data_IF_930565044773
#
_entry.id   IF_930565044773
#
_cell.length_a   1.000
_cell.length_b   1.000
_cell.length_c   1.000
_cell.angle_alpha   90.00
_cell.angle_beta   90.00
_cell.angle_gamma   90.00
#
_symmetry.space_group_name_H-M   'P 1'
#
loop_
_entity.id
_entity.type
_entity.pdbx_description
1 polymer ?
#
# COMPACT_ATOMS: atom_id res chain seq x y z
N UNK A 1 -9.53 16.45 -9.81
CA UNK A 1 -10.31 15.51 -9.92
C UNK A 1 -10.67 15.44 -8.40
N UNK A 2 -12.12 15.29 -8.13
CA UNK A 2 -12.91 15.14 -6.76
C UNK A 2 -12.54 14.16 -6.49
N UNK A 3 -11.57 13.62 -5.84
CA UNK A 3 -11.50 12.31 -5.05
C UNK A 3 -12.14 11.91 -3.63
N UNK A 4 -13.55 11.05 -4.26
CA UNK A 4 -14.19 11.32 -2.86
C UNK A 4 -13.59 10.63 -2.29
N UNK A 5 -13.55 11.24 -1.09
CA UNK A 5 -13.02 11.59 0.77
C UNK A 5 -13.45 9.74 0.95
N UNK A 6 -13.80 9.05 0.74
CA UNK A 6 -13.84 7.18 1.29
C UNK A 6 -12.29 6.52 1.03
N UNK A 7 -12.12 7.46 -0.39
CA UNK A 7 -10.80 6.80 -1.33
C UNK A 7 -9.50 7.34 -0.49
N UNK A 8 -9.50 8.51 0.21
CA UNK A 8 -8.67 8.90 1.05
C UNK A 8 -8.28 8.28 2.64
N UNK A 9 -9.36 7.94 2.90
CA UNK A 9 -9.55 7.08 4.02
C UNK A 9 -8.83 4.98 3.69
N UNK A 10 -7.66 5.18 4.46
CA UNK A 10 -6.67 3.89 4.20
C UNK A 10 -7.31 2.80 4.83
N UNK A 11 -8.62 2.44 4.87
CA UNK A 11 -9.56 1.30 5.10
C UNK A 11 -9.44 0.38 4.54
N UNK A 12 -9.80 -1.17 4.89
CA UNK A 12 -9.97 -2.12 4.14
C UNK A 12 -11.61 -2.18 4.19
N UNK A 13 -12.03 -1.94 2.84
CA UNK A 13 -13.80 -1.61 3.26
C UNK A 13 -14.32 -3.03 3.45
N UNK A 14 -13.52 -3.94 3.09
CA UNK A 14 -13.70 -5.80 2.67
C UNK A 14 -14.04 -5.75 3.88
N UNK A 15 -13.09 -5.40 5.13
CA UNK A 15 -13.44 -5.60 6.25
C UNK A 15 -13.96 -4.98 7.69
N UNK A 16 -15.12 -3.78 6.67
CA UNK A 16 -15.53 -3.27 7.49
C UNK A 16 -17.46 -3.48 7.32
N UNK A 17 -17.77 -3.81 8.49
CA UNK A 17 -19.38 -4.38 8.47
C UNK A 17 -20.40 -3.61 7.78
N UNK A 18 -21.16 -3.92 6.66
CA UNK A 18 -22.22 -3.35 5.98
C UNK A 18 -22.80 -1.98 6.93
N UNK A 19 -22.91 -2.59 8.48
CA UNK A 19 -23.71 -1.17 9.17
C UNK A 19 -22.59 -0.29 9.35
N UNK A 20 -21.58 -0.83 9.22
CA UNK A 20 -20.45 0.25 9.62
C UNK A 20 -20.22 1.33 8.56
N UNK A 21 -19.79 0.52 7.32
CA UNK A 21 -20.46 1.11 5.59
C UNK A 21 -21.30 2.60 6.07
N UNK A 22 -22.30 2.03 6.19
CA UNK A 22 -23.67 2.56 6.20
C UNK A 22 -23.42 3.43 6.76
N UNK A 23 -23.20 3.70 8.36
CA UNK A 23 -23.02 4.35 9.08
C UNK A 23 -21.84 5.73 8.24
N UNK A 24 -20.65 5.44 7.94
CA UNK A 24 -19.42 6.13 7.45
C UNK A 24 -20.03 6.96 5.92
N UNK A 25 -21.00 6.44 5.29
CA UNK A 25 -21.24 6.52 4.17
C UNK A 25 -22.63 8.22 4.30
N UNK A 26 -23.08 8.10 5.63
CA UNK A 26 -23.90 8.83 6.27
C UNK A 26 -23.09 10.29 6.45
N UNK A 27 -22.15 9.99 7.11
CA UNK A 27 -20.93 10.98 7.50
C UNK A 27 -20.47 11.66 6.41
N UNK A 28 -20.02 11.26 5.20
CA UNK A 28 -19.20 11.56 4.48
C UNK A 28 -19.67 13.24 3.97
N UNK A 29 -20.96 13.31 3.57
CA UNK A 29 -21.70 14.54 3.24
C UNK A 29 -21.31 15.52 4.46
N UNK A 30 -21.70 15.41 5.72
CA UNK A 30 -21.14 16.43 6.72
C UNK A 30 -19.90 16.37 6.69
N UNK A 31 -18.97 15.84 6.33
CA UNK A 31 -17.40 16.52 6.15
C UNK A 31 -17.45 17.07 5.55
N UNK A 32 -18.22 17.02 4.37
CA UNK A 32 -18.12 17.74 2.93
C UNK A 32 -18.62 19.21 2.74
N UNK A 33 -19.33 19.36 3.61
CA UNK A 33 -20.16 20.47 3.97
C UNK A 33 -18.91 21.45 5.01
N UNK A 34 -17.89 20.75 5.55
CA UNK A 34 -17.67 21.44 7.00
C UNK A 34 -17.90 22.08 7.88
N UNK A 35 -19.64 21.86 7.81
CA UNK A 35 -20.27 21.92 8.97
C UNK A 35 -19.63 21.44 10.73
N UNK A 36 -18.76 22.05 11.36
CA UNK A 36 -17.90 21.75 12.07
C UNK A 36 -18.39 21.22 13.42
N UNK A 37 -19.06 21.68 14.13
CA UNK A 37 -20.01 20.99 15.32
C UNK A 37 -20.71 19.96 14.76
N UNK A 38 -21.73 20.00 13.90
CA UNK A 38 -22.34 18.65 13.51
C UNK A 38 -21.68 17.45 12.89
N UNK A 39 -20.24 17.92 12.17
CA UNK A 39 -19.64 16.69 11.79
C UNK A 39 -18.53 16.26 12.77
N UNK A 40 -18.26 17.07 13.44
CA UNK A 40 -17.65 16.61 14.73
C UNK A 40 -18.33 15.60 15.66
N UNK A 41 -19.89 16.42 15.81
CA UNK A 41 -20.54 15.27 17.07
C UNK A 41 -20.88 13.73 16.55
N UNK A 42 -21.20 13.64 14.66
CA UNK A 42 -21.37 13.15 14.08
C UNK A 42 -20.78 11.71 13.74
N UNK A 43 -19.02 12.67 14.23
CA UNK A 43 -18.00 11.30 13.78
C UNK A 43 -17.99 10.40 15.35
N UNK A 44 -17.82 11.56 16.27
CA UNK A 44 -17.28 11.17 17.56
C UNK A 44 -18.73 10.33 17.89
N UNK A 45 -19.99 9.93 17.44
CA UNK A 45 -21.05 9.30 18.18
C UNK A 45 -20.78 8.18 17.28
N UNK A 46 -19.54 7.65 16.19
CA UNK A 46 -20.03 6.70 15.49
C UNK A 46 -19.82 5.34 16.65
N UNK A 47 -20.11 4.19 16.04
CA UNK A 47 -19.86 2.97 16.65
C UNK A 47 -18.61 2.55 15.67
N UNK A 48 -17.72 3.17 15.10
CA UNK A 48 -16.46 2.43 14.63
C UNK A 48 -15.32 2.36 15.54
N UNK A 49 -13.96 2.27 14.83
CA UNK A 49 -12.63 1.74 15.74
C UNK A 49 -11.97 2.91 15.94
N UNK A 50 -11.76 2.80 17.06
CA UNK A 50 -10.77 4.73 17.02
C UNK A 50 -10.04 4.71 16.40
N UNK A 51 -9.23 4.52 15.55
CA UNK A 51 -8.61 4.68 14.24
C UNK A 51 -9.28 5.18 13.47
N UNK A 52 -10.21 4.62 12.93
CA UNK A 52 -11.08 5.44 11.72
C UNK A 52 -11.97 6.70 12.82
N UNK A 53 -12.06 6.41 13.75
CA UNK A 53 -12.61 8.13 14.06
C UNK A 53 -11.37 8.74 14.07
N UNK A 54 -10.20 8.47 14.30
CA UNK A 54 -9.00 9.56 14.55
C UNK A 54 -8.77 9.98 12.78
N UNK A 55 -8.74 9.11 11.85
CA UNK A 55 -8.87 9.33 10.68
C UNK A 55 -9.96 10.23 9.99
N UNK A 56 -11.34 9.81 10.35
CA UNK A 56 -12.41 10.83 10.13
C UNK A 56 -12.17 12.28 10.61
N UNK A 57 -11.83 12.45 11.85
CA UNK A 57 -11.75 13.36 12.42
C UNK A 57 -9.95 14.28 12.12
N UNK A 58 -9.13 13.70 11.47
CA UNK A 58 -8.23 14.17 10.70
C UNK A 58 -8.31 14.81 9.04
N UNK A 59 -9.30 13.87 8.40
CA UNK A 59 -9.93 14.30 7.08
C UNK A 59 -10.67 15.65 7.50
N UNK A 60 -12.06 15.97 8.29
CA UNK A 60 -12.33 17.05 8.72
C UNK A 60 -11.60 18.34 9.60
N UNK A 61 -10.21 17.80 9.91
CA UNK A 61 -9.38 18.86 10.49
C UNK A 61 -8.97 19.51 8.96
N UNK A 62 -8.18 18.80 8.22
CA UNK A 62 -7.83 19.34 6.58
C UNK A 62 -8.56 19.96 6.22
N UNK A 63 -10.18 19.91 5.87
CA UNK A 63 -10.89 20.54 5.56
C UNK A 63 -11.77 22.31 5.92
N UNK A 64 -11.49 22.13 7.52
CA UNK A 64 -11.76 23.03 8.09
C UNK A 64 -10.55 24.20 8.45
N UNK A 65 -9.87 23.56 8.03
CA UNK A 65 -8.21 24.05 8.17
C UNK A 65 -8.15 25.17 6.77
N UNK A 66 -8.42 24.63 5.83
CA UNK A 66 -8.54 25.73 4.50
C UNK A 66 -9.36 27.03 4.48
N UNK A 67 -10.58 27.53 5.70
CA UNK A 67 -11.28 28.87 6.41
C UNK A 67 -11.08 28.97 7.29
N UNK A 68 -10.82 28.33 8.55
CA UNK A 68 -10.42 28.17 9.63
C UNK A 68 -9.82 27.63 10.48
N UNK A 69 -8.26 28.02 9.95
CA UNK A 69 -6.90 27.04 10.55
C UNK A 69 -6.60 26.64 12.03
N UNK A 70 -6.95 27.88 12.89
CA UNK A 70 -7.23 27.74 14.24
C UNK A 70 -8.51 26.41 14.60
N UNK A 71 -9.68 26.61 14.55
CA UNK A 71 -10.31 24.88 14.26
C UNK A 71 -9.91 23.90 13.78
N UNK A 72 -9.72 24.07 12.59
CA UNK A 72 -8.83 22.65 12.18
C UNK A 72 -7.65 22.76 12.95
N UNK A 73 -6.70 22.95 13.39
CA UNK A 73 -5.53 22.92 13.82
C UNK A 73 -6.11 22.03 14.86
N UNK A 74 -7.14 22.49 16.17
CA UNK A 74 -7.65 21.97 17.30
C UNK A 74 -8.41 20.67 16.89
N UNK A 75 -9.11 20.57 16.10
CA UNK A 75 -9.46 18.96 15.46
C UNK A 75 -7.83 18.00 15.27
N UNK A 76 -7.18 18.49 14.51
CA UNK A 76 -6.41 17.77 14.48
C UNK A 76 -5.37 17.23 15.76
N UNK A 77 -5.54 18.05 17.08
CA UNK A 77 -4.83 17.87 18.19
C UNK A 77 -5.64 16.44 18.80
N UNK A 78 -7.35 16.69 18.39
CA UNK A 78 -8.02 15.53 19.07
C UNK A 78 -7.83 14.46 18.11
N UNK A 79 -7.77 14.50 16.66
CA UNK A 79 -7.97 13.58 16.22
C UNK A 79 -6.01 12.52 16.54
N UNK A 80 -5.31 13.39 17.15
CA UNK A 80 -3.67 12.65 17.87
C UNK A 80 -3.70 11.98 18.74
N UNK A 81 -4.82 12.78 19.64
CA UNK A 81 -5.03 12.38 21.05
C UNK A 81 -6.35 11.15 20.68
N UNK A 82 -7.37 11.04 19.94
CA UNK A 82 -7.94 9.95 19.63
C UNK A 82 -6.91 8.93 19.62
N UNK A 83 -5.87 9.56 17.95
CA UNK A 83 -5.21 8.06 17.96
C UNK A 83 -4.52 7.48 18.76
N UNK A 84 -3.55 7.92 19.73
CA UNK A 84 -3.17 7.47 20.85
C UNK A 84 -3.82 6.54 21.86
N UNK A 85 -4.97 6.72 21.47
CA UNK A 85 -6.49 5.60 22.71
C UNK A 85 -5.92 4.76 21.88
N UNK A 86 -5.87 4.64 20.69
CA UNK A 86 -6.10 3.02 20.09
C UNK A 86 -5.30 1.99 21.10
N UNK A 87 -5.93 1.02 21.18
CA UNK A 87 -5.49 -0.34 21.87
C UNK A 87 -4.46 -0.91 20.85
N UNK A 88 -4.24 -1.01 19.70
CA UNK A 88 -3.44 -1.87 18.87
C UNK A 88 -2.29 -1.05 18.51
N UNK A 89 -0.94 -1.17 18.84
CA UNK A 89 0.00 -0.23 17.90
C UNK A 89 0.00 0.02 16.65
N UNK A 90 -0.39 -1.08 15.73
CA UNK A 90 -0.42 -0.52 14.48
C UNK A 90 -1.50 0.00 13.68
N UNK A 91 -2.48 -0.27 14.49
CA UNK A 91 -3.91 0.65 14.52
C UNK A 91 -3.74 2.28 14.76
N UNK A 92 -2.15 2.36 15.86
CA UNK A 92 -1.77 3.98 16.20
C UNK A 92 -1.35 4.43 14.73
N UNK A 93 -0.47 3.74 15.10
CA UNK A 93 0.46 4.41 13.44
C UNK A 93 -0.04 4.45 12.41
N UNK A 94 -1.03 3.69 11.87
CA UNK A 94 -1.90 3.87 10.76
C UNK A 94 -2.64 5.08 10.87
N UNK A 95 -3.54 5.43 11.98
CA UNK A 95 -4.08 7.04 12.22
C UNK A 95 -2.95 8.01 12.15
N UNK A 96 -1.86 7.82 13.11
CA UNK A 96 -0.55 8.81 13.11
C UNK A 96 -0.21 9.15 11.69
N UNK A 97 -0.29 8.48 10.76
CA UNK A 97 0.39 8.54 9.18
C UNK A 97 -0.67 8.82 8.24
N UNK A 98 -1.77 8.70 9.23
CA UNK A 98 -2.71 9.29 8.39
C UNK A 98 -2.92 11.08 8.55
N UNK A 99 -2.63 10.84 10.01
CA UNK A 99 -3.71 12.29 10.16
C UNK A 99 -2.18 13.59 9.96
N UNK A 100 -0.46 12.57 9.72
CA UNK A 100 0.26 13.26 9.48
C UNK A 100 0.28 13.69 7.94
N UNK A 101 -0.33 12.40 7.12
CA UNK A 101 -0.16 13.14 5.86
C UNK A 101 -1.80 14.65 5.43
N UNK A 102 -2.58 14.32 6.25
CA UNK A 102 -3.14 15.41 6.27
C UNK A 102 -2.84 16.66 6.83
N UNK A 103 -1.39 16.96 7.51
CA UNK A 103 -1.12 17.74 8.38
C UNK A 103 -0.06 18.78 6.73
N UNK A 104 0.52 17.42 6.59
CA UNK A 104 1.48 18.46 5.53
C UNK A 104 0.16 18.61 4.41
N UNK A 105 -0.56 18.40 3.94
CA UNK A 105 -1.42 18.43 2.78
C UNK A 105 -1.91 20.25 3.07
N UNK A 106 -2.40 20.03 4.46
CA UNK A 106 -3.15 21.54 4.90
C UNK A 106 -2.04 22.28 5.24
N UNK A 107 -0.24 22.10 4.64
CA UNK A 107 0.61 23.17 4.81
C UNK A 107 0.74 23.07 6.86
N UNK A 108 0.36 22.88 7.45
CA UNK A 108 1.09 22.51 9.06
C UNK A 108 2.37 21.93 8.85
N UNK A 109 3.36 22.00 8.44
CA UNK A 109 5.07 21.49 8.34
C UNK A 109 5.29 21.33 9.91
N UNK A 110 5.38 22.63 10.59
CA UNK A 110 6.00 22.26 11.39
C UNK A 110 5.66 20.93 13.05
N UNK A 111 3.94 21.24 12.54
CA UNK A 111 3.20 20.07 13.22
C UNK A 111 3.51 18.89 12.57
N UNK A 112 3.65 18.22 11.18
CA UNK A 112 3.64 17.17 10.60
C UNK A 112 5.35 16.64 11.24
N UNK A 113 5.76 17.57 11.31
CA UNK A 113 7.51 17.06 11.53
C UNK A 113 7.67 16.88 13.24
N UNK A 114 6.29 16.97 13.89
CA UNK A 114 6.68 17.02 15.54
C UNK A 114 6.00 15.47 16.02
N UNK A 115 5.04 15.58 14.53
CA UNK A 115 4.06 14.69 14.83
C UNK A 115 4.96 12.95 14.53
N UNK A 116 5.52 13.44 13.20
CA UNK A 116 6.58 12.02 13.11
C UNK A 116 7.64 11.94 14.06
N UNK A 117 8.01 13.06 14.39
CA UNK A 117 8.87 12.16 15.82
C UNK A 117 8.35 11.45 16.56
N UNK A 118 6.75 11.61 16.97
CA UNK A 118 6.44 10.64 18.00
C UNK A 118 5.65 9.25 17.53
N UNK A 119 5.80 9.40 16.09
CA UNK A 119 5.31 8.25 15.13
C UNK A 119 7.16 7.37 15.43
N UNK A 120 8.08 7.91 15.39
CA UNK A 120 9.71 7.53 15.33
C UNK A 120 9.64 6.38 16.73
N UNK A 121 9.47 7.25 17.95
CA UNK A 121 9.10 6.90 19.03
C UNK A 121 8.06 5.24 19.28
N UNK A 122 7.35 5.24 18.93
CA UNK A 122 6.24 4.42 18.67
C UNK A 122 6.84 3.63 17.96
N UNK A 123 7.46 3.78 16.91
CA UNK A 123 8.09 2.46 15.96
C UNK A 123 8.95 1.95 16.22
N UNK A 124 10.02 3.10 16.97
CA UNK A 124 11.62 2.05 17.81
C UNK A 124 10.95 1.61 18.71
N UNK A 125 9.64 1.37 19.55
CA UNK A 125 9.41 0.08 20.69
C UNK A 125 8.50 -0.70 20.01
N UNK A 126 8.45 -1.30 18.74
CA UNK A 126 8.23 -2.53 18.19
C UNK A 126 9.39 -3.30 18.94
N UNK A 127 8.90 -4.07 19.71
CA UNK A 127 9.82 -5.45 20.46
C UNK A 127 9.81 -6.55 20.07
N UNK A 128 11.17 -7.19 19.52
CA UNK A 128 11.06 -8.64 18.52
C UNK A 128 10.29 -9.72 19.29
N UNK A 129 10.95 -9.65 21.12
CA UNK A 129 10.39 -11.04 22.28
C UNK A 129 8.77 -10.76 21.95
N UNK A 130 7.97 -10.03 21.23
CA UNK A 130 6.33 -10.16 21.44
C UNK A 130 5.78 -10.45 20.03
N UNK A 131 6.52 -11.54 19.17
CA UNK A 131 5.47 -11.73 17.81
C UNK A 131 5.60 -13.12 17.89
N UNK A 132 4.94 -13.58 17.92
CA UNK A 132 4.40 -15.03 17.90
C UNK A 132 3.70 -15.61 16.66
N UNK A 133 3.33 -14.78 15.50
CA UNK A 133 2.81 -15.06 14.46
C UNK A 133 3.34 -14.45 13.21
N UNK A 134 3.48 -15.30 11.88
CA UNK A 134 3.03 -14.72 10.71
C UNK A 134 2.01 -13.26 10.37
N UNK A 135 1.00 -13.39 11.17
CA UNK A 135 0.20 -12.51 11.16
C UNK A 135 0.43 -11.01 11.52
N UNK A 136 0.93 -11.06 12.74
CA UNK A 136 1.67 -10.38 13.52
C UNK A 136 2.60 -9.49 12.64
N UNK A 137 3.65 -9.91 12.20
CA UNK A 137 4.89 -9.23 11.52
C UNK A 137 4.06 -8.61 9.97
N UNK A 138 2.82 -9.95 9.30
CA UNK A 138 2.76 -8.72 8.19
C UNK A 138 1.86 -7.72 8.44
N UNK A 139 1.38 -7.43 9.71
CA UNK A 139 0.43 -6.17 10.27
C UNK A 139 1.19 -5.43 10.52
N UNK A 140 2.67 -5.26 10.39
CA UNK A 140 4.23 -4.57 11.23
C UNK A 140 3.90 -3.81 9.89
N UNK A 141 4.73 -5.16 8.39
CA UNK A 141 5.31 -4.84 7.47
C UNK A 141 4.34 -4.06 6.97
N UNK A 142 2.66 -4.07 6.48
CA UNK A 142 1.87 -3.50 5.97
C UNK A 142 2.03 -1.80 6.30
N UNK A 143 1.71 -2.05 7.78
CA UNK A 143 1.51 -0.83 8.43
C UNK A 143 2.76 0.56 8.51
N UNK A 144 4.38 -0.18 8.04
CA UNK A 144 5.23 0.60 8.22
C UNK A 144 4.87 1.21 6.48
N UNK A 145 5.59 0.20 5.81
CA UNK A 145 4.65 0.12 3.94
C UNK A 145 3.76 1.32 3.96
N UNK A 146 2.64 1.38 4.31
CA UNK A 146 1.76 2.20 4.96
C UNK A 146 1.94 3.73 5.11
N UNK A 147 3.51 3.60 5.68
CA UNK A 147 3.49 5.23 6.49
C UNK A 147 4.67 5.63 5.77
N UNK A 148 5.54 4.69 4.92
CA UNK A 148 6.36 5.29 3.98
C UNK A 148 5.52 5.69 2.82
N UNK A 149 4.67 5.26 2.32
CA UNK A 149 3.50 6.12 1.07
C UNK A 149 3.16 7.16 1.74
N UNK A 150 2.48 6.99 2.82
CA UNK A 150 2.12 8.87 3.23
C UNK A 150 3.00 9.33 2.97
N UNK A 151 4.14 9.39 3.45
CA UNK A 151 5.55 10.29 4.00
C UNK A 151 5.96 10.72 2.57
N UNK A 152 5.95 9.63 1.51
CA UNK A 152 6.51 10.18 -0.04
C UNK A 152 5.56 11.01 -0.20
N UNK A 153 3.74 10.54 -0.30
CA UNK A 153 3.12 11.85 -0.56
C UNK A 153 3.44 13.54 -0.16
N UNK A 154 3.38 13.13 0.84
CA UNK A 154 4.18 14.79 2.09
C UNK A 154 5.45 14.97 1.22
N UNK A 155 6.27 14.61 0.66
CA UNK A 155 7.70 15.08 0.00
C UNK A 155 8.65 15.06 1.15
N UNK A 156 8.49 13.96 2.79
CA UNK A 156 9.10 13.26 3.49
C UNK A 156 9.97 12.32 2.74
N UNK A 157 11.03 12.28 1.80
CA UNK A 157 11.36 11.47 1.16
C UNK A 157 12.30 10.43 1.99
N UNK A 158 12.91 11.18 2.96
CA UNK A 158 14.02 10.39 3.76
C UNK A 158 13.60 9.75 4.63
N UNK A 159 12.66 10.11 5.55
CA UNK A 159 12.10 9.65 6.38
C UNK A 159 11.10 8.50 5.83
N UNK A 160 10.43 8.46 4.66
CA UNK A 160 9.58 7.86 4.03
C UNK A 160 10.41 6.20 3.71
N UNK A 161 11.49 6.37 3.36
CA UNK A 161 13.08 5.53 2.75
C UNK A 161 13.09 4.63 4.40
N UNK A 162 12.94 5.47 5.84
CA UNK A 162 13.80 4.73 6.56
C UNK A 162 12.51 3.56 7.20
N UNK A 163 11.29 3.60 6.67
CA UNK A 163 9.91 2.71 7.06
C UNK A 163 9.79 2.04 6.37
N UNK A 164 10.38 2.38 5.21
CA UNK A 164 10.31 0.83 3.91
C UNK A 164 11.61 0.21 4.31
N UNK A 165 12.65 0.46 4.61
CA UNK A 165 13.87 -0.27 4.88
C UNK A 165 13.22 -1.00 6.29
N UNK A 166 12.71 -0.44 7.61
CA UNK A 166 12.29 -0.97 8.54
C UNK A 166 11.03 -2.20 7.93
N UNK A 167 10.21 -1.79 6.87
CA UNK A 167 9.16 -2.83 6.70
C UNK A 167 10.11 -4.28 5.81
N UNK A 168 11.26 -3.44 5.55
CA UNK A 168 11.93 -4.96 4.94
C UNK A 168 12.54 -5.78 5.84
N UNK A 169 13.82 -4.93 7.18
CA UNK A 169 14.00 -5.49 8.22
C UNK A 169 12.77 -6.73 8.99
N UNK A 170 11.57 -5.95 9.22
CA UNK A 170 10.46 -7.11 9.63
C UNK A 170 10.05 -8.21 8.84
N UNK A 171 10.03 -7.74 7.40
CA UNK A 171 9.97 -8.96 7.02
C UNK A 171 10.80 -10.39 6.53
N UNK A 172 12.11 -10.18 6.95
CA UNK A 172 12.96 -10.77 7.00
C UNK A 172 12.72 -11.33 8.53
N UNK A 173 12.44 -11.32 9.56
CA UNK A 173 12.57 -11.48 10.35
C UNK A 173 11.44 -12.91 10.92
N UNK A 174 10.70 -13.07 10.12
CA UNK A 174 9.63 -14.36 9.66
C UNK A 174 10.45 -15.89 10.02
N UNK A 175 10.09 -16.47 10.74
CA UNK A 175 10.65 -18.00 11.21
C UNK A 175 9.67 -18.82 11.61
N UNK A 176 9.44 -19.86 10.62
CA UNK A 176 8.87 -20.43 10.79
C UNK A 176 9.97 -21.77 10.48
N UNK A 177 9.48 -23.36 11.41
CA UNK A 177 10.06 -24.13 10.93
C UNK A 177 10.97 -24.70 9.79
N UNK A 178 9.54 -24.32 8.83
CA UNK A 178 9.52 -24.81 7.65
C UNK A 178 10.57 -23.80 6.53
N UNK A 179 11.56 -24.33 6.01
CA UNK A 179 12.57 -22.64 5.41
C UNK A 179 11.33 -22.51 3.91
N UNK A 180 10.63 -23.40 3.28
CA UNK A 180 9.71 -22.93 1.96
C UNK A 180 9.03 -21.81 2.54
N UNK A 181 8.03 -22.10 4.02
CA UNK A 181 7.17 -20.89 4.42
C UNK A 181 7.89 -19.79 4.16
N UNK A 182 9.39 -19.54 5.23
CA UNK A 182 9.86 -18.28 5.62
C UNK A 182 9.96 -17.46 4.05
N UNK A 183 10.60 -18.51 3.04
CA UNK A 183 11.17 -17.86 1.63
C UNK A 183 9.42 -17.61 1.03
N UNK A 184 8.16 -18.11 1.49
CA UNK A 184 6.95 -17.69 0.77
C UNK A 184 6.77 -16.46 1.27
N UNK A 185 6.39 -16.26 2.72
CA UNK A 185 6.20 -14.80 3.61
C UNK A 185 7.25 -14.07 3.10
N UNK A 186 8.60 -14.53 2.73
CA UNK A 186 9.61 -13.01 2.54
C UNK A 186 8.83 -12.43 1.00
N UNK A 187 9.07 -13.18 0.10
CA UNK A 187 8.84 -12.95 -0.81
C UNK A 187 7.44 -11.90 -1.42
N UNK A 188 6.44 -12.64 -0.79
CA UNK A 188 5.13 -12.00 -0.47
C UNK A 188 5.20 -10.25 0.09
N UNK A 189 5.83 -10.59 1.33
CA UNK A 189 6.48 -9.04 2.13
C UNK A 189 7.60 -8.44 0.94
N UNK A 190 7.99 -9.22 0.08
CA UNK A 190 8.88 -7.91 -1.19
C UNK A 190 7.31 -7.76 -2.06
N UNK A 191 6.98 -8.51 -2.60
CA UNK A 191 6.16 -7.83 -3.71
C UNK A 191 5.60 -6.92 -2.91
N UNK A 192 4.47 -7.05 -1.52
CA UNK A 192 3.76 -6.03 -1.24
C UNK A 192 4.90 -4.66 -1.03
N UNK A 193 5.96 -4.56 -0.74
CA UNK A 193 6.88 -3.52 -0.13
C UNK A 193 7.09 -2.78 -1.40
N UNK A 194 7.81 -3.59 -2.80
CA UNK A 194 7.69 -3.36 -4.37
C UNK A 194 6.64 -2.09 -4.83
N UNK A 195 5.60 -2.94 -4.52
CA UNK A 195 4.55 -1.96 -5.01
C UNK A 195 4.12 -0.89 -4.39
N UNK A 196 3.98 -0.75 -3.31
CA UNK A 196 4.02 0.60 -2.30
C UNK A 196 4.77 1.26 -2.40
N UNK A 197 6.32 0.92 -2.72
CA UNK A 197 7.74 1.93 -3.19
C UNK A 197 7.17 2.86 -4.78
N UNK A 198 6.49 1.64 -5.29
CA UNK A 198 6.03 2.41 -6.87
C UNK A 198 4.81 2.99 -6.53
N UNK A 199 3.83 3.29 -5.67
CA UNK A 199 2.66 4.09 -5.62
C UNK A 199 3.46 5.28 -5.06
N UNK A 200 4.18 4.89 -3.98
CA UNK A 200 5.03 6.47 -4.01
C UNK A 200 5.91 6.83 -4.99
N UNK A 201 5.43 6.46 -6.30
CA UNK A 201 6.84 7.01 -7.61
C UNK A 201 8.04 6.50 -7.28
N UNK A 202 8.49 5.74 -6.40
CA UNK A 202 10.29 5.42 -6.27
C UNK A 202 10.60 4.40 -6.92
N UNK A 203 10.30 4.69 -8.48
CA UNK A 203 10.13 3.26 -8.92
C UNK A 203 11.74 2.12 -9.08
N UNK A 204 12.53 3.25 -9.16
CA UNK A 204 14.16 2.54 -9.20
C UNK A 204 14.38 1.44 -7.95
N UNK A 205 13.48 1.84 -6.82
CA UNK A 205 13.57 1.09 -5.46
C UNK A 205 12.62 0.25 -5.40
N UNK A 206 11.45 0.19 -6.12
CA UNK A 206 10.66 -0.48 -6.54
C UNK A 206 11.08 -1.62 -7.35
N UNK A 207 11.78 -1.61 -8.75
CA UNK A 207 12.43 -2.40 -9.28
C UNK A 207 13.27 -3.23 -8.48
N UNK A 208 14.13 -2.53 -7.91
CA UNK A 208 15.11 -3.39 -7.05
C UNK A 208 14.88 -4.59 -6.26
N UNK A 209 13.40 -4.08 -5.61
CA UNK A 209 13.07 -5.39 -4.96
C UNK A 209 12.34 -6.23 -5.63
N UNK A 210 11.84 -5.87 -6.52
CA UNK A 210 10.61 -6.59 -7.54
C UNK A 210 12.25 -7.57 -8.15
N UNK A 211 13.13 -7.47 -8.40
CA UNK A 211 14.35 -7.89 -9.29
C UNK A 211 14.80 -8.83 -7.85
N UNK A 212 14.83 -8.76 -6.77
CA UNK A 212 15.20 -10.05 -5.57
C UNK A 212 14.16 -10.79 -5.36
N UNK A 213 13.15 -10.73 -5.85
CA UNK A 213 11.97 -11.82 -6.02
C UNK A 213 12.37 -12.72 -7.19
N UNK A 214 12.96 -13.73 -6.83
CA UNK A 214 13.62 -15.21 -7.33
C UNK A 214 12.49 -16.38 -6.65
N UNK A 215 13.21 -17.30 -7.75
CA UNK A 215 12.60 -19.10 -7.43
C UNK A 215 13.95 -18.93 -6.41
N UNK A 216 13.73 -19.92 -5.81
CA UNK A 216 14.89 -20.65 -4.97
C UNK A 216 14.51 -22.29 -5.28
N UNK A 217 15.65 -22.78 -5.18
CA UNK A 217 15.45 -24.39 -5.14
C UNK A 217 16.02 -24.57 -3.62
N UNK A 218 15.63 -25.57 -3.02
CA UNK A 218 15.90 -26.16 -1.54
C UNK A 218 16.26 -28.00 -1.64
N UNK A 219 17.56 -28.26 -1.87
CA UNK A 219 17.70 -29.51 -1.51
C UNK A 219 17.63 -30.23 -3.00
N UNK A 220 17.40 -29.28 -3.88
CA UNK A 220 17.96 -29.92 -5.27
C UNK A 220 15.90 -30.23 -5.98
N UNK A 221 14.49 -29.75 -4.99
CA UNK A 221 13.83 -29.66 -4.95
C UNK A 221 13.43 -28.00 -5.55
N UNK A 222 12.97 -27.80 -6.28
CA UNK A 222 12.13 -26.25 -6.87
C UNK A 222 10.89 -26.11 -6.04
N UNK A 223 11.57 -25.47 -5.09
CA UNK A 223 9.98 -25.76 -4.21
C UNK A 223 8.52 -24.65 -4.25
N UNK A 224 9.23 -23.51 -4.67
CA UNK A 224 8.12 -22.52 -5.38
C UNK A 224 8.43 -21.64 -5.99
N UNK A 225 8.29 -21.67 -7.41
CA UNK A 225 8.77 -20.92 -8.41
C UNK A 225 7.64 -19.32 -8.03
N UNK A 226 8.53 -18.52 -7.99
CA UNK A 226 8.12 -16.98 -7.65
C UNK A 226 8.31 -16.35 -8.80
N UNK A 227 8.56 -16.77 -9.96
CA UNK A 227 8.43 -16.05 -11.28
C UNK A 227 6.96 -15.20 -11.54
N UNK A 228 5.96 -16.12 -11.04
CA UNK A 228 4.60 -15.86 -11.56
C UNK A 228 4.14 -14.52 -10.06
N UNK A 229 5.07 -14.76 -9.01
CA UNK A 229 4.64 -13.22 -8.39
C UNK A 229 5.53 -12.08 -8.63
N UNK A 230 6.41 -12.32 -9.23
CA UNK A 230 8.02 -11.13 -10.12
C UNK A 230 7.15 -10.96 -10.90
N UNK A 231 6.63 -11.59 -11.94
CA UNK A 231 6.27 -10.77 -13.28
C UNK A 231 4.67 -10.08 -12.77
N UNK A 232 3.76 -10.57 -11.76
CA UNK A 232 2.48 -9.44 -11.54
C UNK A 232 3.28 -8.47 -11.01
N UNK A 233 4.21 -8.22 -9.79
CA UNK A 233 4.56 -7.26 -9.21
C UNK A 233 5.42 -6.20 -10.42
N UNK A 234 6.09 -6.65 -11.37
CA UNK A 234 6.60 -6.25 -12.11
C UNK A 234 5.39 -5.23 -13.01
N UNK A 235 4.59 -6.03 -13.35
CA UNK A 235 3.32 -5.69 -14.26
C UNK A 235 2.95 -4.33 -13.45
N UNK A 236 2.45 -4.17 -12.00
CA UNK A 236 1.82 -2.69 -10.99
C UNK A 236 2.88 -1.86 -11.52
N UNK A 237 4.43 -2.46 -11.16
CA UNK A 237 5.03 -1.23 -11.47
C UNK A 237 5.40 -0.29 -12.99
N UNK A 238 4.98 -1.28 -13.95
CA UNK A 238 4.96 -1.07 -14.99
C UNK A 238 3.58 0.28 -15.55
N UNK A 239 2.94 -0.37 -15.02
CA UNK A 239 1.17 0.23 -15.22
C UNK A 239 1.46 1.76 -14.23
N UNK A 240 2.32 1.57 -12.75
CA UNK A 240 2.25 2.93 -12.22
C UNK A 240 3.38 4.06 -12.94
N UNK A 241 4.55 3.23 -13.36
CA UNK A 241 5.34 4.07 -13.96
C UNK A 241 4.58 4.54 -15.72
N UNK A 242 3.88 4.25 -16.14
CA UNK A 242 3.00 4.53 -17.27
C UNK A 242 2.08 5.89 -16.90
N UNK A 243 1.27 5.26 -15.90
CA UNK A 243 0.35 6.51 -15.02
C UNK A 243 0.86 7.81 -14.57
N UNK A 244 2.50 7.31 -14.04
CA UNK A 244 3.21 8.50 -14.14
C UNK A 244 4.37 9.63 -15.37
N UNK A 245 3.40 8.94 -16.62
CA UNK A 245 4.45 9.85 -17.66
C UNK A 245 4.82 8.99 -17.78
N UNK A 246 5.75 8.04 -17.18
CA UNK A 246 7.09 7.36 -18.04
C UNK A 246 6.59 6.33 -18.85
N UNK A 247 5.21 6.61 -19.87
CA UNK A 247 4.94 5.48 -20.86
C UNK A 247 6.25 4.23 -21.26
N UNK A 248 6.87 4.86 -22.07
CA UNK A 248 8.01 3.87 -22.32
C UNK A 248 8.98 3.31 -21.51
N UNK A 249 9.23 3.76 -20.46
CA UNK A 249 9.33 2.87 -19.25
C UNK A 249 8.40 1.44 -18.36
N UNK A 250 7.85 2.52 -18.68
CA UNK A 250 5.91 0.88 -17.95
C UNK A 250 5.97 0.27 -19.08
N UNK A 251 5.90 0.71 -20.45
CA UNK A 251 6.32 -0.60 -21.49
C UNK A 251 6.94 -1.64 -21.48
N UNK A 252 8.77 -0.96 -21.32
CA UNK A 252 9.38 -1.78 -21.11
C UNK A 252 9.72 -3.21 -20.01
N UNK A 253 9.19 -2.53 -18.69
CA UNK A 253 8.57 -3.29 -17.26
C UNK A 253 7.50 -3.91 -17.85
N UNK A 254 6.39 -3.91 -18.67
CA UNK A 254 5.34 -4.78 -18.86
C UNK A 254 6.13 -5.88 -19.95
N UNK A 255 7.19 -5.48 -20.70
CA UNK A 255 7.47 -6.52 -21.59
C UNK A 255 8.24 -7.46 -21.25
N UNK A 256 9.05 -7.09 -20.16
CA UNK A 256 10.09 -7.67 -18.44
C UNK A 256 9.30 -9.05 -17.86
N UNK A 257 8.14 -8.64 -17.71
CA UNK A 257 7.20 -9.05 -17.12
C UNK A 257 6.41 -10.21 -18.04
N UNK A 258 6.24 -9.92 -19.38
CA UNK A 258 5.61 -11.09 -20.08
C UNK A 258 6.62 -11.84 -20.90
N UNK A 259 7.56 -11.95 -20.44
CA UNK A 259 9.31 -12.39 -21.07
C UNK A 259 9.23 -13.19 -19.72
N UNK A 260 9.08 -12.83 -18.28
CA UNK A 260 8.89 -13.40 -17.53
C UNK A 260 7.80 -14.23 -17.51
N UNK A 261 6.97 -14.34 -17.80
CA UNK A 261 5.51 -15.60 -17.59
C UNK A 261 5.55 -16.16 -18.83
N UNK A 262 6.14 -16.27 -20.09
CA UNK A 262 6.66 -17.03 -21.10
C UNK A 262 7.57 -17.77 -20.79
N UNK A 263 8.92 -17.43 -20.22
CA UNK A 263 9.84 -18.23 -19.75
C UNK A 263 9.90 -19.20 -18.60
N UNK A 264 8.86 -19.12 -17.64
CA UNK A 264 7.90 -19.70 -16.87
C UNK A 264 7.55 -21.12 -17.57
N UNK A 265 8.40 -21.97 -17.18
CA UNK A 265 7.69 -23.84 -17.72
C UNK A 265 7.10 -24.76 -16.97
N UNK A 266 7.30 -24.29 -15.33
CA UNK A 266 6.97 -24.52 -13.98
C UNK A 266 5.70 -24.36 -13.51
N UNK A 267 4.71 -23.09 -14.51
CA UNK A 267 3.62 -22.79 -14.11
C UNK A 267 2.35 -23.48 -15.16
N UNK A 268 1.05 -23.86 -14.70
CA UNK A 268 0.40 -24.54 -15.70
C UNK A 268 -0.28 -23.04 -16.68
N UNK A 269 -0.21 -24.10 -17.99
CA UNK A 269 -0.40 -23.06 -19.04
C UNK A 269 -1.80 -22.30 -19.23
N UNK A 270 -2.50 -22.64 -18.32
CA UNK A 270 -3.68 -21.69 -18.13
C UNK A 270 -3.30 -20.32 -17.45
N UNK A 271 -2.50 -20.66 -15.95
CA UNK A 271 -2.00 -19.73 -15.33
C UNK A 271 -1.12 -18.74 -16.20
N UNK A 272 -0.16 -19.09 -16.96
CA UNK A 272 0.50 -18.46 -17.85
C UNK A 272 -0.38 -17.66 -18.87
N UNK A 273 -1.00 -18.06 -19.43
CA UNK A 273 -2.10 -17.35 -20.34
C UNK A 273 -2.75 -16.27 -19.79
N UNK A 274 -3.35 -16.45 -18.74
CA UNK A 274 -3.87 -15.36 -17.67
C UNK A 274 -2.92 -14.27 -17.08
N UNK A 275 -2.40 -14.84 -17.22
CA UNK A 275 -0.91 -13.70 -16.50
C UNK A 275 -0.58 -12.98 -18.04
N UNK A 276 -0.21 -13.14 -18.99
CA UNK A 276 0.03 -12.97 -20.28
C UNK A 276 -1.44 -12.02 -21.24
N UNK A 277 -2.48 -12.26 -20.75
CA UNK A 277 -3.81 -11.48 -20.83
C UNK A 277 -3.56 -10.35 -20.39
N UNK A 278 -3.66 -10.30 -18.70
CA UNK A 278 -3.68 -9.32 -18.15
C UNK A 278 -2.97 -8.49 -18.37
N UNK A 279 -1.29 -8.85 -18.76
CA UNK A 279 -0.21 -7.84 -18.88
C UNK A 279 -0.29 -6.91 -20.69
N UNK A 280 -1.02 -8.15 -21.49
CA UNK A 280 -1.34 -7.65 -22.39
C UNK A 280 -2.71 -6.11 -22.59
N UNK A 281 -3.81 -6.82 -21.37
CA UNK A 281 -4.72 -5.75 -21.26
C UNK A 281 -4.01 -4.40 -20.31
N UNK A 282 -2.93 -4.33 -19.24
CA UNK A 282 -2.48 -2.79 -19.23
C UNK A 282 -1.19 -2.44 -19.91
N UNK A 283 -0.87 -3.38 -21.23
CA UNK A 283 -0.02 -2.91 -22.43
C UNK A 283 -1.07 -1.93 -23.42
N UNK A 284 -2.28 -2.30 -23.46
CA UNK A 284 -2.98 -2.12 -24.26
C UNK A 284 -3.78 -0.61 -23.48
N UNK A 285 -4.04 -0.76 -21.88
CA UNK A 285 -4.31 0.41 -21.38
C UNK A 285 -3.30 1.85 -21.37
N UNK A 286 -2.00 1.60 -21.56
CA UNK A 286 -0.95 2.70 -21.59
C UNK A 286 -1.09 3.08 -23.31
N UNK A 287 -1.57 2.67 -23.90
CA UNK A 287 -1.19 2.81 -25.38
C UNK A 287 -0.53 2.24 -26.58
N UNK A 288 0.47 1.04 -25.85
CA UNK A 288 0.87 -0.02 -26.25
C UNK A 288 0.56 -1.13 -27.53
N UNK A 289 -0.56 -0.81 -27.96
CA UNK A 289 -1.40 -1.30 -29.12
C UNK A 289 -0.40 -2.63 -29.71
N UNK A 290 0.81 -2.24 -30.55
CA UNK A 290 1.42 -3.57 -31.45
C UNK A 290 1.93 -4.57 -30.02
N UNK A 291 2.90 -3.91 -28.98
CA UNK A 291 2.92 -4.91 -28.17
C UNK A 291 1.61 -5.80 -27.36
N UNK A 292 0.62 -5.25 -27.16
CA UNK A 292 -0.32 -6.28 -26.49
C UNK A 292 -1.03 -6.84 -27.50
N UNK A 293 -1.24 -6.60 -28.86
CA UNK A 293 -1.80 -7.78 -29.44
C UNK A 293 -0.49 -8.94 -29.71
N UNK A 294 0.34 -8.74 -29.89
CA UNK A 294 1.09 -9.61 -29.90
C UNK A 294 1.81 -10.85 -28.79
N UNK A 295 1.74 -9.84 -27.23
CA UNK A 295 1.30 -11.08 -25.98
C UNK A 295 -0.25 -11.70 -25.92
N UNK A 296 -0.85 -10.94 -26.67
CA UNK A 296 -2.48 -11.45 -26.76
C UNK A 296 -2.68 -12.86 -27.73
N UNK A 297 -1.24 -12.73 -28.64
CA UNK A 297 -1.57 -14.07 -29.27
C UNK A 297 -0.82 -15.09 -29.01
N UNK A 298 0.25 -14.41 -28.02
CA UNK A 298 1.06 -15.87 -27.77
C UNK A 298 0.35 -16.13 -26.69
N UNK A 299 -0.09 -15.62 -25.79
CA UNK A 299 -1.43 -16.27 -24.12
C UNK A 299 -2.33 -16.91 -24.75
N UNK A 300 -3.34 -16.85 -26.26
CA UNK A 300 -4.04 -17.47 -26.64
C UNK A 300 -3.15 -18.88 -27.57
N UNK A 301 -2.04 -18.83 -27.83
CA UNK A 301 -1.35 -20.05 -28.17
C UNK A 301 -1.16 -20.97 -26.92
N UNK A 302 -0.19 -20.36 -25.95
CA UNK A 302 -0.30 -21.13 -24.74
C UNK A 302 -1.52 -21.56 -24.27
N UNK A 303 -2.74 -21.26 -24.00
CA UNK A 303 -4.32 -21.56 -23.57
C UNK A 303 -4.33 -22.79 -24.85
N UNK A 304 -4.41 -22.72 -25.94
CA UNK A 304 -4.29 -23.80 -26.81
C UNK A 304 -3.18 -25.40 -26.84
N UNK A 305 -2.20 -25.01 -25.68
CA UNK A 305 -1.65 -26.31 -25.69
C UNK A 305 -0.67 -26.08 -27.01
N UNK A 306 0.16 -24.95 -27.46
CA UNK A 306 0.20 -24.57 -29.05
C UNK A 306 1.82 -24.13 -28.52
N UNK A 307 3.38 -24.83 -28.72
CA UNK A 307 4.59 -24.60 -28.10
C UNK A 307 4.85 -23.16 -27.98
#
# INVERSE_FOLDING_TARGET
MNEDPLYQLNLNWEQISNSKRTQLLKTMPLIAAADYPTARNAIVGLKVEKAVQAQLLGLLAARISRNEPESGMALFDEAIAESLSCWWKTDRIRALGFILQQLAQSHYRPKARALLKQVDTLCAGFQESALSNQAEIDSIVNCLADLGVNLLRCGFGRPATRYFKMALHWSERFHDPEPARNFEARTAAYSRIAKKWAAGGQFCRALRIAKSIQSQTFNGLEYCNRESLRAQTLQYIGIQLARNGQRRRGGRVLSLAARIVIADVHDFDRSRSDNLLRISMSLEEIGLIKQARAFLTKASQIAAGAP
#
